data_IF_096374424338
#
_entry.id   IF_096374424338
#
_cell.length_a   1.000
_cell.length_b   1.000
_cell.length_c   1.000
_cell.angle_alpha   90.00
_cell.angle_beta   90.00
_cell.angle_gamma   90.00
#
_symmetry.space_group_name_H-M   'P 1'
#
loop_
_entity.id
_entity.type
_entity.pdbx_description
1 polymer ?
#
# COMPACT_ATOMS: atom_id res chain seq x y z
N UNK A 1 2.01 -1.35 4.67
CA UNK A 1 2.19 -0.66 3.58
C UNK A 1 1.72 -1.27 1.78
N UNK A 2 0.76 -0.58 1.15
CA UNK A 2 0.83 -0.81 -0.03
C UNK A 2 1.32 -0.30 -0.98
N UNK A 3 2.34 -0.23 -1.58
CA UNK A 3 2.83 0.24 -2.99
C UNK A 3 3.25 -0.23 -4.45
N UNK A 4 1.99 0.13 -5.07
CA UNK A 4 2.21 -0.78 -7.02
C UNK A 4 3.59 0.05 -7.03
N UNK A 5 4.01 -0.68 -8.53
CA UNK A 5 4.75 -0.14 -9.25
C UNK A 5 5.86 0.83 -8.02
N UNK A 6 5.97 2.55 -8.64
CA UNK A 6 7.00 3.08 -8.47
C UNK A 6 6.96 3.51 -7.00
N UNK A 7 5.38 3.06 -6.51
CA UNK A 7 5.16 3.57 -5.23
C UNK A 7 5.78 2.39 -4.16
N UNK A 8 6.40 1.70 -4.25
CA UNK A 8 7.15 0.94 -3.40
C UNK A 8 8.28 1.49 -3.13
N UNK A 9 8.90 2.42 -3.16
CA UNK A 9 10.03 3.18 -3.58
C UNK A 9 10.56 3.77 -1.99
N UNK A 10 9.59 4.52 -1.51
CA UNK A 10 9.85 4.88 0.48
C UNK A 10 9.57 3.06 1.25
N UNK A 11 8.98 1.67 0.35
CA UNK A 11 9.19 1.10 1.82
C UNK A 11 9.84 0.53 1.70
N UNK A 12 10.78 0.37 -0.26
CA UNK A 12 12.40 -0.01 0.20
C UNK A 12 12.83 0.23 1.71
N UNK A 13 13.41 1.64 1.47
CA UNK A 13 13.86 1.90 2.79
C UNK A 13 13.46 1.83 3.73
N UNK A 14 12.15 1.79 4.32
CA UNK A 14 11.21 0.80 5.33
C UNK A 14 11.54 -0.27 5.80
N UNK A 15 11.94 -1.19 4.75
CA UNK A 15 12.21 -2.71 4.92
C UNK A 15 13.79 -2.90 5.36
N UNK A 16 14.19 -1.75 4.52
CA UNK A 16 15.62 -2.24 5.21
C UNK A 16 16.02 -1.41 6.29
N UNK A 17 15.39 -0.74 6.98
CA UNK A 17 15.33 -0.13 8.52
C UNK A 17 15.00 -1.19 9.49
N UNK A 18 14.18 -2.04 8.87
CA UNK A 18 13.33 -3.34 9.74
C UNK A 18 14.63 -4.55 9.62
N UNK A 19 14.96 -4.65 8.60
CA UNK A 19 16.23 -5.27 8.42
C UNK A 19 17.41 -5.02 9.62
N UNK A 20 17.76 -3.49 9.70
CA UNK A 20 18.70 -3.07 10.20
C UNK A 20 18.88 -3.44 11.57
N UNK A 21 17.09 -2.82 12.18
CA UNK A 21 17.18 -2.95 13.78
C UNK A 21 16.81 -4.55 13.62
N UNK A 22 16.15 -5.68 13.26
CA UNK A 22 16.47 -6.82 14.19
C UNK A 22 17.87 -7.43 14.05
N UNK A 23 18.90 -6.72 12.80
CA UNK A 23 20.29 -7.70 13.42
C UNK A 23 21.13 -7.01 14.02
N UNK A 24 20.14 -5.77 14.79
CA UNK A 24 20.92 -5.25 15.69
C UNK A 24 20.05 -5.78 16.82
N UNK A 25 19.50 -6.61 16.88
CA UNK A 25 18.84 -7.20 18.12
C UNK A 25 17.50 -6.82 18.43
N UNK A 26 17.33 -5.82 17.79
CA UNK A 26 15.60 -5.26 18.12
C UNK A 26 14.51 -6.39 17.75
N UNK A 27 13.49 -5.94 18.76
CA UNK A 27 12.12 -6.80 18.57
C UNK A 27 11.17 -5.84 17.59
N UNK A 28 11.03 -6.08 16.49
CA UNK A 28 10.10 -5.79 15.87
C UNK A 28 8.99 -6.49 15.32
N UNK A 29 7.63 -5.46 14.89
CA UNK A 29 6.40 -6.34 14.64
C UNK A 29 6.47 -6.71 13.23
N UNK A 30 5.35 -7.15 12.61
CA UNK A 30 4.69 -7.49 11.55
C UNK A 30 4.55 -6.42 10.82
N UNK A 31 5.44 -6.78 9.75
CA UNK A 31 5.92 -5.82 8.13
C UNK A 31 5.27 -6.72 6.91
N UNK A 32 3.78 -6.64 6.81
CA UNK A 32 3.43 -6.56 5.15
C UNK A 32 3.45 -5.55 4.47
N UNK A 33 3.99 -5.89 3.08
CA UNK A 33 3.99 -5.09 1.90
C UNK A 33 3.26 -5.95 0.42
N UNK A 34 1.96 -4.59 0.42
CA UNK A 34 1.23 -5.09 -0.57
C UNK A 34 2.14 -4.41 -2.20
N UNK A 35 2.25 -5.22 -2.87
CA UNK A 35 2.81 -4.87 -4.46
C UNK A 35 2.09 -5.17 -5.32
N UNK A 36 2.28 -4.26 -6.07
CA UNK A 36 1.43 -4.70 -7.71
C UNK A 36 2.31 -4.51 -8.66
N UNK A 37 2.28 -5.06 -9.84
CA UNK A 37 2.58 -4.89 -11.21
C UNK A 37 2.07 -5.92 -12.28
N UNK A 38 2.71 -5.80 -13.34
CA UNK A 38 2.38 -6.10 -14.69
C UNK A 38 2.23 -7.85 -14.49
N UNK A 39 3.48 -8.28 -14.08
CA UNK A 39 4.08 -9.64 -14.41
C UNK A 39 5.07 -9.76 -13.42
N UNK A 40 5.40 -11.10 -13.04
CA UNK A 40 6.64 -11.55 -12.29
C UNK A 40 7.71 -11.08 -13.37
N UNK A 41 7.88 -11.78 -14.39
CA UNK A 41 8.55 -11.27 -15.06
C UNK A 41 9.54 -10.06 -16.12
N UNK A 42 8.15 -9.18 -15.82
CA UNK A 42 8.38 -7.58 -16.71
C UNK A 42 8.90 -6.73 -15.33
N UNK A 43 8.00 -6.82 -14.91
CA UNK A 43 8.35 -5.19 -13.68
C UNK A 43 8.19 -5.17 -12.49
N UNK A 44 8.89 -6.65 -11.54
CA UNK A 44 9.27 -6.70 -10.20
C UNK A 44 10.61 -6.24 -9.60
N UNK A 45 10.06 -4.95 -9.59
CA UNK A 45 11.41 -4.13 -9.17
C UNK A 45 11.88 -4.95 -7.93
N UNK A 46 13.13 -4.94 -7.79
CA UNK A 46 13.97 -4.85 -6.42
C UNK A 46 13.93 -6.45 -5.96
N UNK A 47 13.27 -7.79 -7.19
CA UNK A 47 13.04 -8.86 -6.85
C UNK A 47 14.15 -9.35 -5.78
N UNK A 48 15.40 -9.58 -5.88
CA UNK A 48 16.03 -10.06 -5.45
C UNK A 48 16.57 -9.55 -4.35
N UNK A 49 16.17 -8.41 -3.68
CA UNK A 49 16.03 -7.79 -2.54
C UNK A 49 15.05 -7.97 -1.51
N UNK A 50 13.77 -8.17 -2.46
CA UNK A 50 12.85 -8.72 -1.54
C UNK A 50 12.96 -10.40 -1.33
N UNK A 51 13.39 -11.28 -1.73
CA UNK A 51 13.83 -12.70 -1.39
C UNK A 51 14.73 -12.67 0.14
N UNK A 52 16.37 -11.42 -0.64
CA UNK A 52 17.15 -11.09 0.91
C UNK A 52 16.20 -10.91 1.77
N UNK A 53 15.03 -9.78 2.10
CA UNK A 53 14.67 -9.06 3.41
C UNK A 53 13.75 -10.52 3.73
N UNK A 54 13.07 -11.20 3.04
CA UNK A 54 12.54 -12.32 3.61
C UNK A 54 13.23 -13.47 4.62
N UNK A 55 14.23 -13.81 3.50
CA UNK A 55 15.26 -14.42 4.18
C UNK A 55 15.83 -13.62 5.72
N UNK A 56 16.13 -12.56 6.07
CA UNK A 56 16.55 -12.02 7.06
C UNK A 56 15.65 -11.55 8.24
N UNK A 57 14.61 -11.43 7.64
CA UNK A 57 13.15 -11.05 8.27
C UNK A 57 12.57 -12.07 9.39
N UNK A 58 12.33 -13.38 7.85
CA UNK A 58 11.70 -14.33 8.39
C UNK A 58 10.06 -14.06 8.87
N UNK A 59 9.46 -14.88 9.75
CA UNK A 59 7.91 -14.62 9.95
C UNK A 59 7.42 -13.07 10.28
N UNK A 60 8.32 -12.41 10.61
CA UNK A 60 8.00 -10.90 10.83
C UNK A 60 7.73 -10.16 9.16
N UNK A 61 8.57 -10.43 8.38
CA UNK A 61 8.26 -9.81 6.69
C UNK A 61 6.93 -10.95 5.74
N UNK A 62 6.07 -9.78 5.60
CA UNK A 62 5.41 -10.75 4.47
C UNK A 62 5.22 -10.18 3.06
N UNK A 63 5.56 -10.31 2.12
CA UNK A 63 5.13 -9.69 1.15
C UNK A 63 3.94 -9.99 -0.05
N UNK A 64 2.81 -9.35 -0.05
CA UNK A 64 1.74 -9.48 -0.82
C UNK A 64 1.52 -9.40 -2.48
N UNK A 65 2.08 -10.35 -3.31
CA UNK A 65 2.43 -9.49 -4.64
C UNK A 65 0.89 -9.94 -5.57
N UNK A 66 0.29 -8.82 -6.49
CA UNK A 66 -0.67 -8.34 -7.12
C UNK A 66 -0.33 -8.30 -8.60
N UNK A 67 -0.34 -9.46 -9.94
CA UNK A 67 -0.14 -9.21 -11.05
C UNK A 67 -1.34 -9.08 -11.87
N UNK A 68 -1.11 -7.69 -12.45
CA UNK A 68 -2.37 -7.55 -13.23
C UNK A 68 -2.42 -7.74 -14.62
N UNK A 69 -1.43 -8.73 -15.38
CA UNK A 69 -1.10 -9.08 -16.53
C UNK A 69 -0.43 -10.50 -16.24
N UNK A 70 -0.60 -10.93 -15.68
CA UNK A 70 0.16 -12.37 -15.51
C UNK A 70 -0.70 -13.66 -15.94
N UNK A 71 -2.49 -13.85 -15.79
CA UNK A 71 -3.25 -14.20 -15.69
C UNK A 71 -4.29 -13.68 -16.88
N UNK A 72 -3.97 -14.68 -18.34
CA UNK A 72 -4.95 -14.20 -19.27
C UNK A 72 -6.76 -14.13 -18.48
N UNK A 73 -7.22 -13.33 -18.97
CA UNK A 73 -8.93 -13.05 -18.82
C UNK A 73 -8.68 -12.65 -17.22
N UNK A 74 -7.63 -12.39 -16.00
CA UNK A 74 -8.00 -12.37 -15.39
C UNK A 74 -6.80 -11.20 -14.54
N UNK A 75 -7.49 -9.47 -14.21
CA UNK A 75 -6.42 -8.63 -13.58
C UNK A 75 -6.34 -8.90 -12.15
N UNK A 76 -5.34 -8.95 -11.20
CA UNK A 76 -4.99 -9.02 -9.84
C UNK A 76 -4.32 -7.48 -9.49
N UNK A 77 -4.87 -6.53 -8.71
CA UNK A 77 -4.68 -5.56 -8.21
C UNK A 77 -4.33 -5.52 -6.90
N UNK A 78 -3.62 -4.67 -6.45
CA UNK A 78 -3.48 -4.69 -4.66
C UNK A 78 -4.57 -4.47 -4.05
N UNK A 79 -5.64 -3.80 -4.10
CA UNK A 79 -6.85 -3.69 -3.50
C UNK A 79 -7.45 -5.32 -3.53
N UNK A 80 -7.09 -5.76 -4.99
CA UNK A 80 -7.77 -7.09 -4.65
C UNK A 80 -6.95 -7.86 -3.35
N UNK A 81 -5.62 -7.95 -3.12
CA UNK A 81 -4.86 -8.83 -2.01
C UNK A 81 -5.36 -7.84 -0.59
N UNK A 82 -5.34 -6.57 -0.33
CA UNK A 82 -5.76 -6.15 0.86
C UNK A 82 -6.80 -6.55 1.14
N UNK A 83 -8.02 -6.82 0.22
CA UNK A 83 -9.12 -7.21 0.12
C UNK A 83 -9.56 -9.03 1.34
N UNK A 84 -8.59 -9.47 0.50
CA UNK A 84 -8.28 -10.69 1.09
C UNK A 84 -7.55 -10.88 1.92
N UNK A 85 -6.73 -9.86 2.34
CA UNK A 85 -6.12 -9.84 3.75
C UNK A 85 -6.75 -9.07 4.80
N UNK A 86 -8.29 -8.77 5.10
CA UNK A 86 -9.01 -7.66 5.33
C UNK A 86 -9.26 -7.96 6.80
N UNK A 87 -8.74 -9.48 6.96
CA UNK A 87 -9.14 -9.89 8.65
C UNK A 87 -7.61 -9.36 9.29
N UNK A 88 -6.57 -10.09 8.69
CA UNK A 88 -5.24 -9.41 9.42
C UNK A 88 -5.22 -8.09 9.19
N UNK A 89 -5.53 -7.63 8.27
CA UNK A 89 -5.52 -6.08 8.28
C UNK A 89 -6.39 -5.15 9.53
N UNK A 90 -7.10 -5.83 9.77
CA UNK A 90 -8.33 -5.13 10.65
C UNK A 90 -7.70 -5.51 12.35
N UNK A 91 -7.40 -7.11 12.24
CA UNK A 91 -6.22 -7.22 13.77
C UNK A 91 -5.00 -6.39 13.85
N UNK A 92 -4.30 -6.02 13.03
CA UNK A 92 -3.27 -5.89 13.11
C UNK A 92 -3.35 -4.06 13.19
N UNK A 93 -4.14 -3.79 12.88
CA UNK A 93 -4.91 -2.00 13.05
C UNK A 93 -5.38 -1.90 14.55
N UNK A 94 -5.76 -2.55 15.33
CA UNK A 94 -6.37 -3.48 16.44
C UNK A 94 -5.21 -3.42 17.60
N UNK A 95 -4.12 -3.89 16.99
CA UNK A 95 -2.94 -4.07 18.29
C UNK A 95 -1.94 -2.98 17.53
N UNK A 96 -2.00 -1.75 17.05
CA UNK A 96 -1.70 -0.91 16.94
C UNK A 96 -0.76 -0.53 15.58
N UNK A 97 -0.76 -1.37 14.89
CA UNK A 97 -0.16 -1.24 13.68
C UNK A 97 -0.44 0.12 12.58
N UNK A 98 0.48 0.30 11.69
CA UNK A 98 -0.01 1.28 10.62
C UNK A 98 0.14 1.03 9.68
N UNK A 99 -1.10 2.03 8.87
CA UNK A 99 -1.01 1.43 7.42
C UNK A 99 -0.25 2.81 6.72
N UNK A 100 0.41 2.45 5.18
CA UNK A 100 0.78 3.20 4.92
C UNK A 100 0.41 3.04 3.14
N UNK A 101 0.19 4.40 2.76
CA UNK A 101 0.19 3.79 0.72
C UNK A 101 1.11 4.83 0.39
N UNK A 102 1.18 4.25 -0.71
CA UNK A 102 1.98 5.56 -1.89
C UNK A 102 1.95 5.13 -3.17
N UNK A 103 1.27 6.18 -4.16
CA UNK A 103 1.33 6.18 -5.66
C UNK A 103 0.42 7.16 -5.92
N UNK A 104 -0.23 7.01 -7.19
CA UNK A 104 -1.51 7.73 -7.62
C UNK A 104 -2.13 8.27 -6.61
N UNK A 105 -2.68 9.48 -6.72
CA UNK A 105 -3.41 9.67 -5.66
C UNK A 105 -4.72 9.29 -5.55
N UNK A 106 -5.68 8.94 -7.02
CA UNK A 106 -6.49 8.04 -7.76
C UNK A 106 -6.59 6.51 -6.65
N UNK A 107 -5.16 6.13 -6.61
CA UNK A 107 -4.88 4.29 -6.01
C UNK A 107 -4.80 4.90 -4.50
N UNK A 108 -4.38 6.45 -3.73
CA UNK A 108 -4.48 6.00 -3.13
C UNK A 108 -5.90 6.10 -1.71
N UNK A 109 -6.77 6.81 -2.93
CA UNK A 109 -8.17 7.06 -2.60
C UNK A 109 -8.72 5.82 -2.68
N UNK A 110 -8.84 5.17 -3.51
CA UNK A 110 -9.40 3.78 -3.25
C UNK A 110 -9.44 2.71 -2.06
N UNK A 111 -7.84 3.09 -1.90
CA UNK A 111 -7.48 1.75 -1.34
C UNK A 111 -7.90 2.68 0.56
N UNK A 112 -8.17 4.07 0.59
CA UNK A 112 -9.05 4.09 1.90
C UNK A 112 -10.22 3.77 2.00
N UNK A 113 -10.92 4.78 0.66
CA UNK A 113 -12.41 3.08 0.66
C UNK A 113 -12.21 2.06 1.38
N UNK A 114 -11.37 1.15 0.54
CA UNK A 114 -11.25 -0.56 0.87
C UNK A 114 -11.36 -0.48 1.96
N UNK A 115 -10.15 0.05 2.52
CA UNK A 115 -9.92 0.39 4.02
C UNK A 115 -11.45 0.25 5.39
N UNK A 116 -12.03 1.36 4.35
CA UNK A 116 -13.62 2.03 5.48
C UNK A 116 -14.15 0.18 5.40
N UNK A 117 -14.40 -0.08 4.20
CA UNK A 117 -15.29 -0.88 3.64
C UNK A 117 -14.38 -2.41 4.57
N UNK A 118 -13.55 -2.47 4.63
CA UNK A 118 -12.98 -3.84 5.33
C UNK A 118 -13.41 -3.75 6.95
N UNK A 119 -13.12 -2.61 7.36
CA UNK A 119 -13.53 -1.83 9.03
C UNK A 119 -14.69 -1.81 9.32
N UNK A 120 -15.74 -1.48 8.04
CA UNK A 120 -16.78 -1.73 8.39
C UNK A 120 -17.37 -3.46 8.70
N UNK A 121 -16.41 -4.40 7.62
CA UNK A 121 -17.21 -5.83 7.53
C UNK A 121 -16.69 -6.36 8.67
N UNK A 122 -15.20 -6.09 9.43
CA UNK A 122 -14.55 -6.88 10.23
C UNK A 122 -14.69 -6.28 11.85
N UNK A 123 -15.41 -5.48 11.84
CA UNK A 123 -15.48 -4.45 13.39
C UNK A 123 -17.23 -4.04 13.90
N UNK A 124 -17.81 -4.73 12.51
CA UNK A 124 -19.32 -5.02 12.49
C UNK A 124 -19.61 -3.23 13.39
N UNK A 125 -19.48 -2.35 12.18
CA UNK A 125 -19.39 -1.04 12.00
C UNK A 125 -20.09 -0.73 11.36
N UNK A 126 -20.81 0.54 10.81
CA UNK A 126 -21.82 0.80 9.85
C UNK A 126 -20.94 1.92 8.55
N UNK A 127 -21.08 1.46 7.72
CA UNK A 127 -20.05 1.97 6.38
C UNK A 127 -19.93 3.08 6.35
N UNK A 128 -20.71 3.97 6.97
CA UNK A 128 -21.22 5.32 6.81
C UNK A 128 -20.20 6.06 8.35
N UNK A 129 -20.19 5.57 9.14
CA UNK A 129 -19.40 5.82 10.73
C UNK A 129 -17.83 5.26 9.98
N UNK A 130 -17.52 4.28 8.85
CA UNK A 130 -15.92 4.15 8.74
C UNK A 130 -14.91 5.50 8.49
N UNK A 131 -15.76 6.08 7.49
CA UNK A 131 -15.02 7.37 7.20
C UNK A 131 -14.42 8.24 7.98
N UNK A 132 -15.16 8.09 9.44
CA UNK A 132 -14.49 8.37 11.30
C UNK A 132 -13.70 8.18 11.49
N UNK A 133 -13.96 6.73 11.36
CA UNK A 133 -12.43 5.72 11.69
C UNK A 133 -11.12 6.29 10.99
N UNK A 134 -11.18 6.27 9.36
CA UNK A 134 -10.27 6.20 8.80
C UNK A 134 -9.65 7.89 9.01
N UNK A 135 -10.46 8.68 9.02
CA UNK A 135 -10.29 10.52 9.33
C UNK A 135 -9.35 10.39 10.59
N UNK A 136 -9.84 9.52 11.50
CA UNK A 136 -8.81 9.54 12.83
C UNK A 136 -7.85 8.70 12.56
N UNK A 137 -7.43 7.80 11.81
CA UNK A 137 -6.56 7.24 11.67
C UNK A 137 -5.51 8.68 11.11
N UNK A 138 -6.11 9.20 9.93
CA UNK A 138 -4.75 9.82 9.66
C UNK A 138 -3.86 11.37 10.37
N UNK A 139 -5.33 11.04 11.24
CA UNK A 139 -4.71 12.51 12.06
C UNK A 139 -3.79 12.00 13.27
N UNK A 140 -4.15 10.55 13.96
CA UNK A 140 -3.18 9.92 14.74
C UNK A 140 -1.98 9.30 13.69
N UNK A 141 -1.60 9.69 12.78
CA UNK A 141 -0.43 9.32 12.11
C UNK A 141 -0.52 7.73 11.88
N UNK A 142 -1.48 7.08 12.19
CA UNK A 142 -2.25 5.63 11.99
C UNK A 142 -2.19 4.91 10.39
N UNK A 143 -2.76 6.19 9.39
CA UNK A 143 -2.86 6.04 8.43
C UNK A 143 -2.18 7.14 7.67
N UNK A 144 -1.10 7.18 6.63
CA UNK A 144 -0.52 7.74 5.91
C UNK A 144 -0.12 7.54 4.38
N UNK A 145 -0.26 8.46 3.36
CA UNK A 145 -0.22 8.16 2.57
C UNK A 145 1.00 9.72 1.78
N UNK A 146 1.81 9.10 0.59
CA UNK A 146 2.53 9.64 0.09
C UNK A 146 2.13 9.41 -1.34
N UNK A 147 1.35 9.87 -2.48
CA UNK A 147 0.43 10.00 -3.03
C UNK A 147 0.81 11.67 -4.53
N UNK A 148 1.03 11.33 -5.11
CA UNK A 148 1.26 11.97 -6.42
C UNK A 148 -0.44 12.02 -7.10
N UNK A 149 0.00 12.83 -8.60
CA UNK A 149 -0.93 13.49 -9.67
C UNK A 149 -0.02 13.48 -10.75
N UNK A 150 -0.65 12.31 -11.53
CA UNK A 150 -0.47 11.83 -12.96
C UNK A 150 -0.82 12.94 -14.01
N UNK A 151 -1.65 13.69 -13.56
CA UNK A 151 -2.14 14.40 -14.62
C UNK A 151 -1.62 15.70 -14.85
N UNK A 152 -0.56 15.55 -15.72
CA UNK A 152 -0.07 16.40 -16.85
C UNK A 152 -1.43 17.48 -17.88
N UNK A 153 -2.41 17.82 -17.00
CA UNK A 153 -2.96 19.50 -17.32
C UNK A 153 -2.22 20.45 -17.53
N UNK A 154 -1.11 20.47 -18.16
CA UNK A 154 -0.53 21.92 -18.66
C UNK A 154 -1.66 22.34 -19.46
N UNK A 155 -2.64 23.01 -18.96
CA UNK A 155 -3.51 23.89 -19.79
C UNK A 155 -2.44 24.80 -19.82
N UNK A 156 -2.29 25.20 -21.41
CA UNK A 156 -1.66 26.46 -22.01
C UNK A 156 -3.09 27.29 -21.95
N UNK A 157 -3.13 28.07 -21.15
CA UNK A 157 -4.10 29.31 -20.83
C UNK A 157 -2.72 30.29 -21.88
N UNK A 158 -3.31 30.91 -22.50
CA UNK A 158 -2.90 31.77 -23.67
C UNK A 158 -3.04 31.63 -25.22
N UNK A 159 -4.38 31.04 -25.70
CA UNK A 159 -4.03 31.88 -26.96
C UNK A 159 -4.52 33.48 -27.14
N UNK A 160 -3.63 34.12 -27.30
CA UNK A 160 -3.45 35.48 -27.82
C UNK A 160 -4.10 35.75 -29.33
N UNK A 161 -5.39 35.52 -29.31
CA UNK A 161 -6.28 36.21 -30.55
C UNK A 161 -6.15 37.22 -30.75
N UNK A 162 -5.65 37.91 -32.77
CA UNK A 162 -4.75 38.47 -33.17
C UNK A 162 -6.49 39.46 -33.35
N UNK A 163 -6.45 41.15 -32.98
CA UNK A 163 -7.12 41.84 -33.43
C UNK A 163 -6.70 43.32 -33.67
#
# INVERSE_FOLDING_TARGET
>A
MAGPGTGVAPFRAFVQERVEQKLAGSEIGLTMLFFGCRSQKEDLIYEEEWKEYGRLLGPVFRMVTAFSRETSGKKVYVQDKIRQFGVDISTLLADGAHFYVCRDALIAKEVSHLLESILAEQRSIPLAETAGVVKRMRTTSQYQEDAWSSKSEIVLKHGHEYG
#
